data_IF_209329779124
#
_entry.id   IF_209329779124
#
_cell.length_a   1.000
_cell.length_b   1.000
_cell.length_c   1.000
_cell.angle_alpha   90.00
_cell.angle_beta   90.00
_cell.angle_gamma   90.00
#
_symmetry.space_group_name_H-M   'P 1'
#
loop_
_entity.id
_entity.type
_entity.pdbx_description
1 polymer ?
#
# COMPACT_ATOMS: atom_id res chain seq x y z
N UNK A 1 15.40 14.58 2.74
CA UNK A 1 14.26 13.83 1.22
C UNK A 1 13.31 14.62 2.01
N UNK A 2 12.11 15.51 0.83
CA UNK A 2 11.25 16.24 1.37
C UNK A 2 9.79 15.09 1.94
N UNK A 3 8.88 15.36 2.76
CA UNK A 3 8.15 14.36 3.49
C UNK A 3 6.84 13.78 2.52
N UNK A 4 6.85 14.54 1.41
CA UNK A 4 6.13 13.63 -0.06
C UNK A 4 6.53 12.55 -0.40
N UNK A 5 8.17 12.93 -0.69
CA UNK A 5 9.15 11.86 -1.06
C UNK A 5 9.02 10.14 0.07
N UNK A 6 9.14 10.56 1.07
CA UNK A 6 8.63 9.74 2.53
C UNK A 6 7.30 8.66 2.47
N UNK A 7 6.80 9.36 2.15
CA UNK A 7 5.09 8.52 1.95
C UNK A 7 4.69 8.02 0.59
N UNK A 8 5.70 8.32 -0.59
CA UNK A 8 4.95 7.89 -1.79
C UNK A 8 6.33 6.28 -1.69
N UNK A 9 7.38 6.75 -1.14
CA UNK A 9 8.61 5.41 -0.77
C UNK A 9 7.95 4.27 0.06
N UNK A 10 7.05 4.90 0.77
CA UNK A 10 6.95 3.71 2.50
C UNK A 10 5.28 3.22 1.33
N UNK A 11 4.46 3.94 1.24
CA UNK A 11 3.72 3.48 0.19
C UNK A 11 3.93 2.33 -1.08
N UNK A 12 4.90 2.37 -1.68
CA UNK A 12 5.43 1.57 -2.70
C UNK A 12 6.16 0.66 -1.99
N UNK A 13 6.78 0.71 -0.91
CA UNK A 13 7.30 -0.65 0.03
C UNK A 13 6.72 -1.22 0.68
N UNK A 14 5.60 -1.00 1.21
CA UNK A 14 4.56 -1.71 1.78
C UNK A 14 3.79 -2.63 1.02
N UNK A 15 3.78 -1.87 0.02
CA UNK A 15 3.22 -2.98 -1.19
C UNK A 15 4.12 -3.86 -1.85
N UNK A 16 4.74 -3.33 -2.19
CA UNK A 16 6.14 -4.50 -2.81
C UNK A 16 6.21 -5.64 -1.66
N UNK A 17 6.64 -5.27 -0.27
CA UNK A 17 6.49 -5.99 0.72
C UNK A 17 5.67 -6.99 1.05
N UNK A 18 4.30 -6.76 1.12
CA UNK A 18 2.99 -7.28 0.99
C UNK A 18 2.87 -8.23 -0.10
N UNK A 19 3.04 -7.81 -1.31
CA UNK A 19 3.04 -8.64 -2.13
C UNK A 19 3.94 -9.51 -2.27
N UNK A 20 5.17 -9.26 -2.01
CA UNK A 20 6.12 -11.08 -1.51
C UNK A 20 5.96 -11.56 -0.62
N UNK A 21 5.42 -11.51 0.12
CA UNK A 21 5.11 -11.87 1.17
C UNK A 21 3.76 -13.09 1.16
N UNK A 22 2.99 -12.41 0.19
CA UNK A 22 1.22 -13.09 -0.19
C UNK A 22 2.24 -14.10 -1.26
N UNK A 23 2.85 -13.52 -2.20
CA UNK A 23 3.16 -14.87 -3.60
C UNK A 23 4.54 -15.72 -2.31
N UNK A 24 4.62 -15.72 -1.38
CA UNK A 24 5.65 -16.69 -0.95
C UNK A 24 5.04 -17.27 0.34
N UNK A 25 3.47 -17.07 0.01
CA UNK A 25 2.78 -17.97 1.25
C UNK A 25 1.70 -19.25 0.66
N UNK A 26 1.53 -18.28 -0.63
CA UNK A 26 0.15 -18.75 -1.62
C UNK A 26 -0.97 -19.60 -1.20
N UNK A 27 -1.52 -18.53 -0.82
CA UNK A 27 -3.20 -18.88 -0.31
C UNK A 27 -3.63 -19.80 -0.76
N UNK A 28 -4.10 -21.05 -0.77
CA UNK A 28 -5.22 -22.00 -1.30
C UNK A 28 -6.45 -21.98 -0.28
N UNK A 29 -7.79 -21.21 -1.16
CA UNK A 29 -9.24 -22.08 -0.86
C UNK A 29 -9.77 -22.89 -1.49
N UNK A 30 -9.80 -23.97 -0.37
CA UNK A 30 -9.95 -25.41 -0.69
C UNK A 30 -11.93 -25.39 -0.62
N UNK A 31 -12.59 -25.56 -1.88
CA UNK A 31 -13.92 -25.13 -2.04
C UNK A 31 -14.51 -26.85 -1.32
N UNK A 32 -15.75 -26.57 -1.19
CA UNK A 32 -16.24 -25.46 -0.57
C UNK A 32 -16.36 -25.00 0.43
N UNK A 33 -15.32 -25.17 1.12
CA UNK A 33 -14.60 -24.32 2.79
C UNK A 33 -14.31 -22.94 2.85
N UNK A 34 -14.03 -22.23 3.42
CA UNK A 34 -13.63 -20.97 4.26
C UNK A 34 -12.39 -20.46 4.76
N UNK A 35 -11.26 -21.94 5.04
CA UNK A 35 -10.43 -21.86 5.59
C UNK A 35 -9.20 -21.69 4.00
N UNK A 36 -8.25 -21.05 4.76
CA UNK A 36 -6.91 -20.84 3.91
C UNK A 36 -5.92 -21.63 4.16
N UNK A 37 -5.37 -22.75 3.31
CA UNK A 37 -4.66 -23.66 3.19
C UNK A 37 -3.03 -22.69 2.55
N UNK A 38 -2.16 -22.68 3.74
CA UNK A 38 -0.83 -22.33 3.87
C UNK A 38 -0.15 -23.14 2.66
N UNK A 39 0.57 -22.68 1.63
CA UNK A 39 1.56 -22.94 0.43
C UNK A 39 2.62 -22.38 1.00
N UNK A 40 3.91 -22.76 0.09
CA UNK A 40 4.92 -22.38 -0.44
C UNK A 40 5.82 -22.57 0.88
N UNK A 41 6.45 -21.17 1.21
CA UNK A 41 7.54 -20.99 2.20
C UNK A 41 7.17 -21.99 3.55
N UNK A 42 5.99 -21.95 4.51
CA UNK A 42 5.11 -22.56 5.54
C UNK A 42 5.49 -24.17 5.47
N UNK A 43 4.96 -24.53 4.18
CA UNK A 43 5.31 -25.93 3.62
C UNK A 43 6.30 -26.48 3.34
N UNK A 44 7.01 -25.86 2.47
CA UNK A 44 8.52 -26.30 1.98
C UNK A 44 9.21 -26.04 3.39
N UNK A 45 9.52 -25.47 4.24
CA UNK A 45 10.74 -25.82 5.27
C UNK A 45 9.80 -26.09 6.33
N UNK A 46 8.39 -27.01 6.22
CA UNK A 46 7.87 -27.42 7.65
C UNK A 46 8.32 -26.64 8.97
N UNK A 47 7.41 -25.58 8.62
CA UNK A 47 7.61 -24.51 10.07
C UNK A 47 6.42 -23.91 9.67
N UNK A 48 5.62 -24.26 11.04
CA UNK A 48 4.00 -24.13 10.66
C UNK A 48 3.57 -22.43 11.52
N UNK A 49 4.54 -22.14 12.38
CA UNK A 49 4.11 -21.13 13.08
C UNK A 49 4.99 -19.72 12.22
N UNK A 50 5.48 -20.35 10.81
CA UNK A 50 5.39 -19.23 9.91
C UNK A 50 4.76 -18.41 9.29
N UNK A 51 3.56 -19.82 8.90
CA UNK A 51 1.91 -19.71 8.39
C UNK A 51 1.40 -18.18 9.46
N UNK A 52 0.96 -17.92 10.43
CA UNK A 52 0.45 -17.29 10.89
C UNK A 52 0.97 -15.74 10.64
N UNK A 53 2.38 -15.56 10.95
CA UNK A 53 3.43 -14.31 10.70
C UNK A 53 3.09 -13.96 9.21
N UNK A 54 3.35 -14.62 8.16
CA UNK A 54 2.93 -14.26 6.95
C UNK A 54 1.74 -13.95 6.70
N UNK A 55 0.93 -14.75 7.51
CA UNK A 55 -1.00 -13.77 7.43
C UNK A 55 -0.88 -12.49 8.07
N UNK A 56 0.22 -12.11 8.99
CA UNK A 56 -0.47 -10.82 9.79
C UNK A 56 0.36 -9.80 9.13
N UNK A 57 1.77 -10.11 8.02
CA UNK A 57 2.31 -8.88 7.67
C UNK A 57 1.36 -8.27 6.55
N UNK A 58 0.93 -9.25 5.36
CA UNK A 58 0.42 -8.54 4.24
C UNK A 58 -1.02 -7.71 4.38
N UNK A 59 -1.73 -7.68 6.17
CA UNK A 59 -3.09 -7.34 6.54
C UNK A 59 -1.99 -5.99 7.36
N UNK A 60 -0.99 -6.09 8.21
CA UNK A 60 0.01 -5.23 8.39
C UNK A 60 -0.27 -3.85 7.47
N UNK A 61 0.64 -4.66 6.67
CA UNK A 61 1.22 -3.67 5.32
C UNK A 61 0.09 -2.81 4.27
N UNK A 62 -0.87 -3.56 4.45
CA UNK A 62 -2.03 -3.14 3.70
C UNK A 62 -3.00 -2.15 4.26
N UNK A 63 -2.79 -2.17 5.73
CA UNK A 63 -3.75 -1.15 6.91
C UNK A 63 -2.79 -0.06 6.75
N UNK A 64 -1.27 -0.13 6.99
CA UNK A 64 -0.33 0.87 6.93
C UNK A 64 -0.41 1.83 5.59
N UNK A 65 -0.49 1.26 4.59
CA UNK A 65 -0.69 1.52 3.09
C UNK A 65 -1.81 2.53 2.89
N UNK A 66 -2.96 1.89 3.68
CA UNK A 66 -3.78 3.16 3.61
C UNK A 66 -3.64 4.06 4.28
N UNK A 67 -3.34 4.22 5.43
CA UNK A 67 -2.99 5.51 6.04
C UNK A 67 -1.99 6.47 5.65
N UNK A 68 -0.67 5.74 4.79
CA UNK A 68 0.14 6.65 4.14
C UNK A 68 -0.50 6.99 3.04
N UNK A 69 -1.47 6.33 2.70
CA UNK A 69 -1.92 7.06 1.02
C UNK A 69 -2.85 8.31 1.44
N UNK A 70 -3.48 8.12 2.53
CA UNK A 70 -4.14 9.25 3.16
C UNK A 70 -2.99 10.09 3.61
N UNK A 71 -1.65 10.22 4.67
CA UNK A 71 -1.30 11.27 4.10
C UNK A 71 -0.82 11.86 3.39
N UNK A 72 -0.72 11.08 2.42
CA UNK A 72 -0.41 11.33 0.73
C UNK A 72 -0.78 12.36 0.04
N UNK A 73 -2.05 11.76 0.55
CA UNK A 73 -3.51 12.67 -0.47
C UNK A 73 -3.27 14.19 0.37
N UNK A 74 -3.47 13.82 1.78
CA UNK A 74 -3.97 15.28 2.55
C UNK A 74 -2.22 15.86 2.45
N UNK A 75 -1.01 15.31 2.47
CA UNK A 75 -0.06 16.84 2.52
C UNK A 75 0.41 17.36 1.25
N UNK A 76 -0.57 16.73 -0.16
CA UNK A 76 -0.68 17.11 -1.40
C UNK A 76 -1.45 18.29 -1.46
N UNK A 77 -2.93 17.90 -0.61
CA UNK A 77 -3.75 19.30 -0.66
C UNK A 77 -3.53 20.10 0.30
N UNK A 78 -2.64 19.84 1.44
CA UNK A 78 -2.07 20.97 2.16
C UNK A 78 -0.64 21.98 1.38
N UNK A 79 0.07 21.06 0.33
CA UNK A 79 0.96 21.40 -0.40
C UNK A 79 0.56 22.32 -1.29
N UNK A 80 -0.66 22.30 -2.17
CA UNK A 80 -1.23 22.88 -3.11
C UNK A 80 -2.02 23.90 -2.52
N UNK A 81 -2.49 23.92 -1.60
CA UNK A 81 -3.00 24.95 -1.19
C UNK A 81 -2.42 25.87 -0.13
N UNK A 82 -1.28 25.81 -0.05
CA UNK A 82 -0.47 26.69 0.72
C UNK A 82 -1.11 27.22 2.29
N UNK A 83 -1.44 25.33 3.09
CA UNK A 83 -2.19 24.81 4.20
C UNK A 83 -0.40 24.91 5.42
N UNK A 84 0.65 25.80 5.53
CA UNK A 84 1.87 25.70 5.72
C UNK A 84 1.58 24.82 7.32
N UNK A 85 0.57 25.06 8.02
CA UNK A 85 0.56 24.19 9.40
C UNK A 85 0.74 23.16 9.46
N UNK A 86 -0.34 22.39 8.31
CA UNK A 86 -0.63 21.00 8.60
C UNK A 86 0.66 20.77 7.65
N UNK A 87 1.34 21.41 6.91
CA UNK A 87 2.54 20.91 6.15
C UNK A 87 3.62 20.70 7.09
N UNK A 88 3.43 21.30 8.08
CA UNK A 88 5.29 21.33 8.70
C UNK A 88 4.51 20.13 9.95
N UNK A 89 3.20 19.88 10.44
CA UNK A 89 2.96 19.48 11.44
C UNK A 89 3.32 17.71 10.75
N UNK A 90 2.69 17.41 9.62
CA UNK A 90 2.87 16.19 8.72
C UNK A 90 4.24 15.79 7.91
N UNK A 91 4.97 16.97 7.97
CA UNK A 91 7.06 16.65 7.75
C UNK A 91 7.64 16.41 8.88
N UNK A 92 6.93 16.82 10.44
CA UNK A 92 8.04 16.87 11.33
C UNK A 92 8.10 15.59 11.77
N UNK A 93 9.32 15.25 12.56
CA UNK A 93 9.72 13.78 13.00
C UNK A 93 8.79 13.11 14.10
N UNK A 94 8.54 14.24 14.94
CA UNK A 94 7.20 13.13 15.51
C UNK A 94 5.75 12.71 14.64
N UNK A 95 5.88 13.40 13.94
CA UNK A 95 4.72 12.65 13.01
C UNK A 95 5.17 11.34 12.43
N UNK A 96 6.24 10.94 11.72
CA UNK A 96 6.83 9.75 11.68
C UNK A 96 6.96 9.00 12.48
N UNK A 97 7.19 9.19 13.86
CA UNK A 97 7.36 8.21 14.85
C UNK A 97 6.21 7.74 15.10
N UNK A 98 5.29 8.84 15.10
CA UNK A 98 3.73 8.34 15.33
C UNK A 98 3.15 7.41 14.03
N UNK A 99 3.68 7.90 13.21
CA UNK A 99 3.08 6.49 11.81
C UNK A 99 4.08 5.30 12.59
N UNK A 100 5.14 5.07 12.77
CA UNK A 100 5.58 3.95 12.79
C UNK A 100 5.60 3.19 14.18
N UNK A 101 4.99 4.16 15.21
CA UNK A 101 4.14 3.36 16.42
C UNK A 101 3.11 2.50 15.94
N UNK A 102 2.16 3.46 15.19
CA UNK A 102 1.21 2.76 14.63
C UNK A 102 0.77 1.67 14.09
N UNK A 103 2.11 1.60 12.67
CA UNK A 103 2.58 0.46 12.20
C UNK A 103 2.89 -0.97 13.28
N UNK A 104 3.61 -0.43 14.29
CA UNK A 104 3.99 -1.58 15.10
C UNK A 104 2.71 -2.11 15.96
N UNK A 105 1.82 -0.88 16.23
CA UNK A 105 0.63 -1.20 17.29
C UNK A 105 -0.45 -2.11 16.34
N UNK A 106 -0.40 -2.03 15.05
CA UNK A 106 -1.31 -2.48 14.48
C UNK A 106 -0.30 -4.29 13.71
N UNK A 107 0.26 -4.56 13.82
CA UNK A 107 1.44 -5.52 14.25
C UNK A 107 0.76 -6.89 15.18
N UNK A 108 0.80 -6.06 16.33
CA UNK A 108 0.74 -6.26 17.92
C UNK A 108 -1.19 -6.53 17.98
N UNK A 109 -1.88 -6.11 17.46
CA UNK A 109 -2.96 -6.24 16.50
C UNK A 109 -3.72 -7.63 15.90
N UNK A 110 -2.60 -7.61 15.14
CA UNK A 110 -2.33 -8.86 14.27
C UNK A 110 -2.24 -10.13 14.90
N UNK A 111 -0.89 -9.61 16.01
CA UNK A 111 -0.04 -11.16 16.93
C UNK A 111 -1.69 -11.43 17.66
N UNK A 112 -2.64 -10.44 18.43
CA UNK A 112 -3.07 -10.86 19.27
C UNK A 112 -4.69 -11.64 18.81
N UNK A 113 -5.20 -11.00 17.60
CA UNK A 113 -6.24 -11.94 16.95
C UNK A 113 -5.72 -13.46 16.20
N UNK A 114 -4.92 -13.47 16.07
CA UNK A 114 -4.09 -14.69 15.52
C UNK A 114 -3.22 -15.52 16.63
N UNK A 115 -3.45 -15.01 17.84
CA UNK A 115 -2.70 -15.75 18.69
C UNK A 115 -3.54 -17.19 18.52
N UNK A 116 -4.37 -17.98 19.23
CA UNK A 116 -4.87 -19.26 18.55
C UNK A 116 -4.82 -20.04 17.49
N UNK A 117 -4.50 -19.07 16.53
CA UNK A 117 -4.63 -19.56 15.36
C UNK A 117 -4.13 -21.14 15.01
N UNK A 118 -3.05 -21.25 15.63
CA UNK A 118 -2.51 -22.25 15.75
C UNK A 118 -3.38 -23.74 16.76
N UNK A 119 -3.94 -22.93 17.62
CA UNK A 119 -4.76 -24.06 18.54
C UNK A 119 -5.97 -24.44 17.63
N UNK A 120 -6.53 -23.43 16.91
CA UNK A 120 -7.88 -23.49 16.27
C UNK A 120 -7.85 -24.23 14.75
N UNK A 121 -6.33 -24.03 14.49
CA UNK A 121 -6.33 -25.66 13.22
C UNK A 121 -6.12 -27.03 13.99
N UNK A 122 -5.43 -27.05 14.75
CA UNK A 122 -5.49 -28.42 15.41
C UNK A 122 -6.61 -28.86 15.96
N UNK A 123 -7.47 -28.08 16.48
CA UNK A 123 -8.84 -28.75 16.66
C UNK A 123 -9.83 -28.58 15.49
N UNK A 124 -9.77 -28.13 14.06
CA UNK A 124 -9.87 -28.03 12.69
C UNK A 124 -9.92 -29.36 12.21
N UNK A 125 -8.65 -29.73 11.88
CA UNK A 125 -8.26 -30.95 11.77
C UNK A 125 -8.91 -32.18 12.46
N UNK A 126 -9.29 -32.21 13.77
CA UNK A 126 -9.60 -33.21 14.54
C UNK A 126 -11.14 -33.50 13.99
N UNK A 127 -11.95 -31.75 13.68
CA UNK A 127 -13.65 -31.93 13.78
C UNK A 127 -13.83 -31.96 12.02
N UNK A 128 -12.81 -31.85 10.96
CA UNK A 128 -12.95 -32.39 10.02
C UNK A 128 -13.86 -33.38 8.80
N UNK A 129 -15.24 -33.54 8.90
CA UNK A 129 -16.08 -34.33 8.23
C UNK A 129 -15.26 -35.43 7.74
N UNK A 130 -15.64 -36.72 7.58
CA UNK A 130 -15.19 -38.12 6.48
C UNK A 130 -15.80 -37.69 5.42
N UNK A 131 -16.97 -36.53 4.29
CA UNK A 131 -17.55 -37.39 3.65
C UNK A 131 -16.43 -36.97 2.19
N UNK A 132 -15.45 -36.52 1.96
CA UNK A 132 -14.79 -36.74 1.17
C UNK A 132 -13.24 -37.16 1.46
N UNK A 133 -12.85 -38.33 1.28
CA UNK A 133 -11.76 -38.44 2.00
C UNK A 133 -10.23 -38.03 0.83
N UNK A 134 -10.53 -37.30 -0.16
CA UNK A 134 -9.36 -36.41 -0.74
C UNK A 134 -9.10 -35.75 -0.15
N UNK A 135 -10.36 -34.83 -0.03
CA UNK A 135 -10.32 -33.28 0.51
C UNK A 135 -10.02 -33.29 2.01
N UNK A 136 -10.06 -34.56 2.47
CA UNK A 136 -9.77 -34.78 4.48
C UNK A 136 -7.90 -35.06 4.20
N UNK A 137 -7.76 -35.84 3.23
CA UNK A 137 -6.16 -36.12 3.29
C UNK A 137 -5.42 -35.32 2.84
N UNK A 138 -5.49 -34.02 2.24
CA UNK A 138 -5.17 -32.97 1.72
C UNK A 138 -5.04 -32.22 2.42
N UNK A 139 -5.65 -31.75 3.33
CA UNK A 139 -6.37 -31.09 4.41
C UNK A 139 -4.94 -31.50 5.70
N UNK A 140 -5.11 -32.24 6.16
CA UNK A 140 -4.29 -33.36 7.01
C UNK A 140 -2.93 -33.50 6.54
N UNK A 141 -2.67 -33.28 5.35
CA UNK A 141 -1.41 -32.89 4.92
C UNK A 141 -0.48 -31.98 4.87
N UNK A 142 -1.18 -30.56 4.75
CA UNK A 142 -1.02 -29.08 4.42
C UNK A 142 -1.25 -28.40 5.80
N UNK A 143 -0.49 -27.11 5.46
CA UNK A 143 -0.83 -26.79 6.51
C UNK A 143 -1.86 -25.59 6.96
N UNK A 144 -2.92 -26.10 7.28
CA UNK A 144 -3.95 -25.12 6.94
C UNK A 144 -3.80 -23.86 8.16
N UNK A 145 -4.79 -22.82 7.71
CA UNK A 145 -4.72 -21.46 8.83
C UNK A 145 -6.24 -20.96 8.46
N UNK A 146 -6.82 -21.38 9.54
CA UNK A 146 -8.15 -20.95 9.44
C UNK A 146 -8.42 -19.09 9.77
N UNK A 147 -9.02 -18.74 8.67
CA UNK A 147 -9.36 -17.90 8.25
C UNK A 147 -10.57 -16.96 8.30
N UNK A 148 -10.54 -17.19 9.92
CA UNK A 148 -12.35 -16.63 9.97
C UNK A 148 -11.66 -14.89 9.94
N UNK A 149 -12.83 -14.17 9.30
CA UNK A 149 -12.69 -12.69 9.31
C UNK A 149 -12.75 -11.81 10.51
N UNK A 150 -11.86 -11.35 11.36
CA UNK A 150 -12.30 -11.04 12.67
C UNK A 150 -13.61 -9.41 12.34
N UNK A 151 -14.17 -9.02 13.32
CA UNK A 151 -14.94 -8.20 13.27
C UNK A 151 -14.30 -6.64 12.97
N UNK A 152 -12.62 -6.36 13.30
CA UNK A 152 -11.96 -5.29 13.07
C UNK A 152 -11.71 -5.34 11.51
N UNK A 153 -11.04 -6.78 11.05
CA UNK A 153 -10.87 -6.66 9.56
C UNK A 153 -12.53 -6.49 8.78
N UNK A 154 -13.13 -6.63 9.02
CA UNK A 154 -14.55 -6.08 8.15
C UNK A 154 -14.99 -4.75 8.93
N UNK A 155 -14.38 -4.73 10.14
CA UNK A 155 -14.90 -2.66 10.12
C UNK A 155 -13.41 -1.90 9.10
N UNK A 156 -12.33 -2.30 9.03
CA UNK A 156 -11.21 -2.01 8.39
C UNK A 156 -11.89 -2.01 6.84
N UNK A 157 -12.03 -3.22 6.37
CA UNK A 157 -12.24 -3.03 4.80
C UNK A 157 -13.84 -2.70 4.82
N UNK A 158 -15.03 -2.32 5.49
CA UNK A 158 -16.27 -1.57 5.07
C UNK A 158 -16.40 -0.85 5.46
N UNK A 159 -15.90 -0.07 6.78
CA UNK A 159 -15.76 1.46 6.84
C UNK A 159 -14.39 2.12 6.89
N UNK A 160 -13.47 1.94 7.32
CA UNK A 160 -12.16 2.40 6.75
C UNK A 160 -11.47 2.76 5.67
N UNK A 161 -11.28 1.50 4.98
CA UNK A 161 -11.35 1.43 3.20
C UNK A 161 -11.94 2.62 2.35
N UNK A 162 -13.48 2.47 2.52
CA UNK A 162 -14.03 3.27 1.76
C UNK A 162 -14.17 5.00 2.13
N UNK A 163 -13.88 5.02 3.59
CA UNK A 163 -13.65 6.60 4.16
C UNK A 163 -12.49 7.08 3.48
N UNK A 164 -10.99 5.98 3.23
CA UNK A 164 -10.35 6.83 2.84
C UNK A 164 -10.50 7.18 1.02
N UNK A 165 -11.13 6.52 0.31
CA UNK A 165 -11.50 6.91 -0.96
C UNK A 165 -12.31 8.33 -1.01
N UNK A 166 -12.76 8.84 -0.20
CA UNK A 166 -13.82 9.48 0.46
C UNK A 166 -13.05 11.06 0.66
N UNK A 167 -11.90 10.77 1.43
CA UNK A 167 -10.85 11.87 1.93
C UNK A 167 -10.28 11.92 0.71
N UNK A 168 -9.40 10.67 -0.26
CA UNK A 168 -8.42 10.98 -1.26
C UNK A 168 -9.41 12.43 -2.74
N UNK A 169 -11.07 11.51 -2.59
CA UNK A 169 -11.72 12.15 -3.23
C UNK A 169 -11.73 13.87 -3.33
N UNK A 170 -12.36 14.15 -1.52
CA UNK A 170 -11.87 15.46 -1.04
C UNK A 170 -10.57 16.39 -1.84
N UNK A 171 -9.70 15.55 -1.18
CA UNK A 171 -8.51 15.91 -1.34
C UNK A 171 -8.13 16.73 -2.84
N UNK A 172 -8.50 15.97 -3.57
CA UNK A 172 -8.11 16.17 -4.92
C UNK A 172 -9.04 17.07 -5.86
N UNK A 173 -10.28 17.29 -5.43
CA UNK A 173 -11.58 18.05 -5.95
C UNK A 173 -11.16 19.65 -4.72
N UNK A 174 -10.46 19.58 -3.63
CA UNK A 174 -9.63 20.71 -3.43
C UNK A 174 -8.65 21.24 -3.84
N UNK A 175 -7.86 20.27 -4.72
CA UNK A 175 -6.56 20.88 -5.13
C UNK A 175 -7.19 21.44 -6.63
N UNK A 176 -8.00 20.69 -7.16
CA UNK A 176 -8.74 21.28 -8.63
C UNK A 176 -9.49 22.67 -8.69
N UNK A 177 -10.43 23.03 -7.21
CA UNK A 177 -11.18 24.09 -6.70
C UNK A 177 -9.89 25.49 -6.55
N UNK A 178 -8.84 25.05 -6.06
CA UNK A 178 -7.96 25.65 -5.87
C UNK A 178 -7.14 26.58 -6.99
N UNK A 179 -6.76 25.14 -8.04
CA UNK A 179 -6.10 25.46 -8.78
C UNK A 179 -6.32 26.70 -9.87
N UNK A 180 -8.39 26.26 -10.21
CA UNK A 180 -9.25 26.72 -11.26
C UNK A 180 -9.27 28.40 -10.32
N UNK A 181 -9.36 28.97 -9.18
CA UNK A 181 -9.34 29.84 -8.55
C UNK A 181 -8.00 30.88 -8.56
N UNK A 182 -7.14 30.25 -8.10
CA UNK A 182 -6.00 30.52 -9.02
C UNK A 182 -5.24 30.65 -10.11
N UNK A 183 -5.92 30.78 -11.44
CA UNK A 183 -5.53 30.63 -12.72
C UNK A 183 -5.31 32.06 -13.04
N UNK A 184 -5.72 33.06 -12.33
CA UNK A 184 -5.13 34.33 -12.73
C UNK A 184 -4.05 35.35 -12.23
N UNK A 185 -3.90 34.12 -11.00
CA UNK A 185 -3.07 34.73 -10.22
C UNK A 185 -1.27 33.79 -10.00
N UNK A 186 -1.49 32.43 -10.74
CA UNK A 186 0.02 31.95 -10.79
C UNK A 186 0.12 32.03 -12.12
N UNK A 187 1.96 31.71 -12.35
CA UNK A 187 2.33 31.69 -13.66
C UNK A 187 2.16 30.39 -14.25
N UNK A 188 1.95 30.18 -15.79
CA UNK A 188 1.42 29.22 -16.66
C UNK A 188 2.11 27.99 -16.33
N UNK A 189 3.41 27.90 -15.91
CA UNK A 189 4.11 26.92 -15.89
C UNK A 189 3.89 26.27 -14.42
N UNK A 190 3.46 27.04 -13.67
CA UNK A 190 2.93 26.33 -12.40
C UNK A 190 1.58 25.79 -12.05
N UNK A 191 0.46 26.01 -13.12
CA UNK A 191 -0.79 26.12 -13.50
C UNK A 191 -0.69 24.51 -14.01
N UNK A 192 0.44 24.67 -14.85
CA UNK A 192 0.67 23.56 -15.64
C UNK A 192 1.35 22.25 -14.87
N UNK A 193 1.92 22.67 -14.10
CA UNK A 193 2.96 21.64 -12.73
C UNK A 193 1.24 20.98 -12.03
N UNK A 194 0.70 22.09 -11.65
CA UNK A 194 -0.69 21.28 -10.43
C UNK A 194 -1.54 20.55 -11.42
N UNK A 195 -2.13 20.99 -13.08
CA UNK A 195 -2.38 20.56 -13.70
C UNK A 195 -2.24 18.94 -13.93
N UNK A 196 -0.60 18.36 -13.86
CA UNK A 196 -0.32 16.63 -13.97
C UNK A 196 0.07 16.46 -12.56
N UNK A 197 0.33 17.17 -11.33
CA UNK A 197 -0.17 16.48 -9.69
C UNK A 197 -1.18 16.46 -9.64
N UNK A 198 -2.51 16.78 -10.09
CA UNK A 198 -3.58 16.66 -9.84
C UNK A 198 -4.24 15.20 -10.31
N UNK A 199 -4.11 15.23 -11.86
CA UNK A 199 -4.06 14.21 -12.94
C UNK A 199 -3.76 13.10 -12.24
N UNK A 200 -2.30 12.88 -11.52
CA UNK A 200 -1.40 12.26 -10.60
C UNK A 200 -1.98 11.96 -10.01
N UNK A 201 -3.00 12.26 -8.79
CA UNK A 201 -3.55 11.84 -7.35
C UNK A 201 -5.25 11.03 -8.05
N UNK A 202 -5.90 11.90 -9.24
CA UNK A 202 -7.00 10.91 -10.01
C UNK A 202 -6.84 9.65 -10.32
N UNK A 203 -5.39 9.63 -11.34
CA UNK A 203 -5.58 8.27 -11.56
C UNK A 203 -4.63 7.27 -10.18
N UNK A 204 -4.30 7.68 -9.45
CA UNK A 204 -3.73 6.89 -8.38
C UNK A 204 -5.22 6.80 -7.45
N UNK A 205 -5.81 7.30 -7.34
CA UNK A 205 -7.41 7.10 -6.61
C UNK A 205 -8.19 6.12 -7.21
N UNK A 206 -8.06 6.52 -8.79
CA UNK A 206 -8.94 5.51 -9.82
C UNK A 206 -8.51 4.07 -9.41
N UNK A 207 -6.53 3.75 -9.12
CA UNK A 207 -6.12 2.70 -9.41
C UNK A 207 -6.68 2.07 -7.93
N UNK A 208 -6.67 2.64 -6.99
CA UNK A 208 -7.16 2.22 -6.06
C UNK A 208 -8.38 1.51 -5.62
N UNK A 209 -9.40 2.54 -6.18
CA UNK A 209 -11.17 2.27 -6.42
C UNK A 209 -10.87 0.78 -7.11
N UNK A 210 -10.17 0.51 -8.38
CA UNK A 210 -10.14 -0.51 -9.86
C UNK A 210 -9.56 -1.86 -8.92
N UNK A 211 -8.66 -1.75 -8.23
CA UNK A 211 -7.83 -2.38 -8.27
C UNK A 211 -8.15 -3.30 -6.78
N UNK A 212 -9.05 -2.35 -5.45
CA UNK A 212 -8.99 -2.91 -4.09
C UNK A 212 -10.82 -2.86 -3.83
N UNK A 213 -11.76 -2.00 -4.09
CA UNK A 213 -12.56 -1.18 -3.85
C UNK A 213 -13.72 -2.30 -4.64
N UNK A 214 -13.66 -2.29 -5.94
CA UNK A 214 -13.94 -2.82 -7.26
C UNK A 214 -14.40 -4.19 -6.97
N UNK A 215 -13.12 -4.83 -6.91
CA UNK A 215 -13.61 -5.93 -7.20
C UNK A 215 -14.20 -6.89 -5.59
N UNK A 216 -14.01 -6.12 -4.70
CA UNK A 216 -14.37 -6.01 -2.89
C UNK A 216 -16.19 -5.79 -3.75
N UNK A 217 -16.52 -5.37 -3.99
CA UNK A 217 -17.87 -4.92 -4.30
C UNK A 217 -18.45 -5.94 -5.18
N UNK A 218 -18.01 -6.67 -6.44
CA UNK A 218 -18.10 -7.46 -6.93
C UNK A 218 -18.04 -8.74 -6.32
N UNK A 219 -17.22 -9.25 -5.35
CA UNK A 219 -17.32 -10.30 -4.37
C UNK A 219 -18.38 -10.68 -3.75
N UNK A 220 -19.16 -9.14 -2.97
CA UNK A 220 -19.91 -9.20 -1.99
C UNK A 220 -21.61 -9.06 -2.80
N UNK A 221 -21.71 -8.90 -3.94
CA UNK A 221 -22.84 -8.88 -4.94
C UNK A 221 -23.42 -10.32 -5.05
N UNK A 222 -22.29 -10.90 -5.37
CA UNK A 222 -22.41 -12.83 -5.16
C UNK A 222 -23.25 -13.38 -4.17
N UNK A 223 -23.69 -14.77 -4.07
CA UNK A 223 -23.84 -15.27 -3.36
C UNK A 223 -22.92 -16.30 -2.05
N UNK A 224 -22.76 -15.74 -1.04
CA UNK A 224 -21.79 -16.14 0.19
C UNK A 224 -21.13 -17.65 -0.60
N UNK A 225 -21.96 -18.16 -1.20
CA UNK A 225 -21.23 -20.08 -1.18
C UNK A 225 -20.28 -19.24 -2.32
N UNK A 226 -19.99 -18.76 -2.96
CA UNK A 226 -18.60 -18.63 -4.20
C UNK A 226 -17.89 -17.30 -3.75
N UNK A 227 -17.90 -16.59 -2.63
CA UNK A 227 -17.05 -16.12 -2.11
C UNK A 227 -15.73 -15.78 -1.75
N UNK A 228 -15.26 -17.46 -1.38
CA UNK A 228 -13.82 -18.40 -1.73
C UNK A 228 -13.27 -18.06 -2.97
N UNK A 229 -14.07 -17.99 -3.90
CA UNK A 229 -13.64 -18.33 -5.23
C UNK A 229 -13.50 -16.41 -5.60
N UNK A 230 -14.52 -15.98 -5.52
CA UNK A 230 -14.23 -14.36 -5.70
C UNK A 230 -13.31 -13.76 -5.09
N UNK A 231 -12.77 -14.09 -3.83
CA UNK A 231 -11.80 -13.85 -2.89
C UNK A 231 -10.13 -13.91 -3.61
N UNK A 232 -10.19 -15.19 -4.06
CA UNK A 232 -8.63 -16.06 -4.82
C UNK A 232 -8.86 -15.30 -5.94
N UNK A 233 -9.32 -15.02 -6.61
CA UNK A 233 -9.49 -14.32 -8.16
C UNK A 233 -9.35 -12.64 -7.88
N UNK A 234 -9.78 -12.02 -6.67
CA UNK A 234 -9.12 -10.48 -5.91
C UNK A 234 -8.06 -10.55 -6.16
N UNK A 235 -7.44 -11.92 -4.86
CA UNK A 235 -6.20 -11.53 -4.61
C UNK A 235 -5.05 -11.87 -5.96
N UNK A 236 -5.45 -12.87 -6.81
CA UNK A 236 -4.61 -12.52 -8.33
C UNK A 236 -4.61 -11.45 -9.26
N UNK A 237 -5.82 -10.72 -8.83
CA UNK A 237 -5.81 -9.29 -9.82
C UNK A 237 -5.33 -8.21 -8.97
N UNK A 238 -4.86 -8.57 -7.39
CA UNK A 238 -3.99 -7.74 -7.06
C UNK A 238 -2.53 -7.94 -7.23
N UNK A 239 -2.08 -8.96 -7.81
CA UNK A 239 -0.69 -8.86 -7.74
C UNK A 239 -0.38 -8.08 -8.82
N UNK A 240 -1.44 -7.34 -9.87
CA UNK A 240 -0.81 -6.51 -11.16
C UNK A 240 -0.82 -5.69 -10.08
N UNK A 241 -0.77 -5.31 -9.09
CA UNK A 241 -1.17 -3.55 -8.82
C UNK A 241 0.26 -2.78 -8.93
N UNK A 242 1.04 -3.76 -8.50
CA UNK A 242 2.53 -3.28 -8.41
C UNK A 242 3.10 -2.76 -9.64
N UNK A 243 2.93 -3.86 -10.94
CA UNK A 243 3.60 -3.70 -12.00
C UNK A 243 2.33 -2.25 -12.39
N UNK A 244 1.40 -1.64 -12.02
CA UNK A 244 0.77 -0.88 -12.84
C UNK A 244 1.24 0.88 -12.32
N UNK A 245 1.71 0.43 -10.35
CA UNK A 245 2.02 1.60 -9.82
C UNK A 245 3.39 1.66 -10.23
N UNK A 246 4.36 1.22 -10.74
CA UNK A 246 5.56 0.70 -11.17
C UNK A 246 5.60 1.47 -12.82
N UNK A 247 4.79 1.22 -13.40
CA UNK A 247 4.24 1.84 -14.73
C UNK A 247 3.77 3.27 -14.56
N UNK A 248 3.04 3.96 -13.67
CA UNK A 248 2.41 4.85 -13.54
C UNK A 248 3.72 5.97 -12.72
N UNK A 249 4.99 5.44 -12.15
CA UNK A 249 5.37 6.29 -11.19
C UNK A 249 6.47 6.29 -11.96
N UNK A 250 6.80 5.87 -13.43
CA UNK A 250 7.88 6.08 -14.63
C UNK A 250 7.55 6.68 -15.54
N UNK A 251 5.78 6.43 -15.51
CA UNK A 251 4.93 7.59 -16.59
C UNK A 251 5.22 9.26 -15.99
N UNK A 252 4.62 9.37 -14.99
CA UNK A 252 4.25 10.30 -14.32
C UNK A 252 5.75 11.44 -13.81
N UNK A 253 6.53 10.39 -12.89
CA UNK A 253 7.70 11.04 -12.46
C UNK A 253 8.89 11.28 -13.10
N UNK A 254 9.69 11.82 -13.97
CA UNK A 254 10.22 12.40 -15.05
C UNK A 254 12.12 12.34 -13.89
N UNK A 255 12.07 12.78 -12.51
CA UNK A 255 13.56 12.51 -11.88
C UNK A 255 13.63 11.54 -12.00
N UNK A 256 12.40 9.73 -11.62
CA UNK A 256 12.67 8.69 -11.48
C UNK A 256 13.37 8.31 -12.48
N UNK A 257 12.31 8.59 -13.84
CA UNK A 257 12.72 7.54 -15.31
C UNK A 257 14.32 8.22 -15.17
N UNK A 258 14.69 9.68 -15.51
CA UNK A 258 15.81 9.87 -15.32
C UNK A 258 16.76 8.55 -14.80
N UNK A 259 16.59 8.42 -13.38
CA UNK A 259 17.19 7.62 -12.02
C UNK A 259 16.93 6.00 -12.62
N UNK A 260 16.44 5.35 -13.53
CA UNK A 260 15.97 4.05 -14.16
C UNK A 260 16.94 4.44 -15.13
N UNK A 261 16.80 5.10 -15.98
CA UNK A 261 17.85 4.92 -17.31
C UNK A 261 19.33 5.41 -17.01
N UNK A 262 20.03 5.84 -15.90
CA UNK A 262 21.31 5.63 -15.59
C UNK A 262 21.64 4.79 -15.05
N UNK A 263 21.05 3.92 -13.81
CA UNK A 263 20.79 2.73 -13.57
C UNK A 263 21.44 1.77 -14.41
N UNK A 264 20.36 1.54 -15.85
CA UNK A 264 20.07 0.60 -17.10
C UNK A 264 21.97 0.70 -17.65
N UNK A 265 22.10 2.22 -18.07
CA UNK A 265 23.10 2.30 -18.53
C UNK A 265 24.49 1.59 -17.08
N UNK A 266 24.19 2.02 -16.07
CA UNK A 266 25.90 1.77 -15.23
C UNK A 266 25.49 0.03 -15.60
N UNK A 267 24.04 -0.33 -15.38
CA UNK A 267 24.38 -2.11 -14.87
C UNK A 267 25.03 -2.63 -16.57
N UNK A 268 24.43 -1.87 -18.00
CA UNK A 268 24.38 -2.82 -18.97
C UNK A 268 25.66 -2.09 -19.80
N UNK A 269 25.81 -0.85 -19.47
CA UNK A 269 27.03 -0.60 -20.45
C UNK A 269 28.11 -0.04 -19.69
N UNK A 270 28.20 -0.39 -18.10
CA UNK A 270 29.38 0.04 -17.42
C UNK A 270 29.90 1.51 -17.22
N UNK A 271 29.03 2.29 -17.67
CA UNK A 271 29.46 3.62 -17.72
C UNK A 271 29.64 4.18 -16.18
N UNK A 272 31.18 4.64 -15.74
CA UNK A 272 31.15 4.74 -14.21
C UNK A 272 31.30 6.54 -14.74
N UNK A 273 30.17 6.94 -14.12
CA UNK A 273 30.10 8.55 -14.26
C UNK A 273 30.59 8.94 -12.60
N UNK A 274 31.24 10.15 -13.03
CA UNK A 274 31.55 10.83 -11.50
C UNK A 274 30.66 11.65 -11.27
N UNK A 275 30.57 11.03 -9.50
CA UNK A 275 29.13 11.70 -9.02
C UNK A 275 29.53 13.38 -8.90
N UNK A 276 29.38 14.39 -9.39
CA UNK A 276 29.13 15.68 -9.27
C UNK A 276 27.97 16.01 -8.23
N UNK A 277 28.32 15.62 -6.89
CA UNK A 277 27.38 16.35 -5.45
C UNK A 277 27.05 17.97 -6.13
N UNK A 278 26.31 18.14 -6.70
CA UNK A 278 26.22 19.76 -6.59
C UNK A 278 25.16 19.81 -5.40
N UNK A 279 25.97 20.37 -4.62
CA UNK A 279 25.73 21.12 -2.84
C UNK A 279 24.77 22.23 -3.28
N UNK A 280 23.38 21.96 -2.83
CA UNK A 280 22.47 23.53 -3.16
C UNK A 280 22.95 24.52 -2.35
N UNK A 281 23.79 25.27 -2.53
CA UNK A 281 24.36 26.55 -1.70
C UNK A 281 23.58 27.42 -1.91
N UNK A 282 22.28 27.51 -0.80
CA UNK A 282 21.88 28.53 -1.27
C UNK A 282 22.72 30.15 -1.57
N UNK A 283 22.68 30.99 -2.39
CA UNK A 283 23.63 31.95 -2.67
C UNK A 283 22.81 33.10 -1.91
N UNK A 284 22.65 33.49 -0.57
CA UNK A 284 22.32 34.40 0.33
C UNK A 284 23.23 35.68 -0.69
N UNK A 285 22.11 36.66 -1.09
CA UNK A 285 22.41 37.91 -1.53
C UNK A 285 22.42 38.65 -0.35
N UNK A 286 23.87 39.17 0.21
CA UNK A 286 23.94 40.55 0.70
C UNK A 286 23.65 41.35 0.35
N UNK A 287 22.74 42.28 0.18
CA UNK A 287 23.03 43.83 -0.51
C UNK A 287 23.87 43.76 0.54
N UNK A 288 24.72 45.16 -0.31
CA UNK A 288 25.19 46.65 0.47
C UNK A 288 25.61 46.92 1.84
N UNK A 289 26.94 46.63 2.05
CA UNK A 289 27.59 48.19 2.90
C UNK A 289 28.57 48.77 2.34
N UNK A 290 28.67 49.91 1.64
CA UNK A 290 29.44 50.96 1.74
C UNK A 290 30.70 51.92 2.49
N UNK A 291 31.36 51.34 3.41
CA UNK A 291 32.58 52.21 3.50
C UNK A 291 33.12 52.94 2.78
N UNK A 292 33.23 54.28 2.87
CA UNK A 292 34.90 54.99 2.62
C UNK A 292 35.67 54.86 3.76
#
# INVERSE_FOLDING_TARGET
MGAYKWYLTWAISDMNILFTVLASWDPELPWPHYEMIAHGIPEYFNIPWLAPLLRIIPYTLYEMHVYITICRFVYRYAQTTGKQKLMNIMSHGYFFTFLFVLMIALFVKGLYFNRFAWSDWVQYKLQFPNNDTKLKEHIMNNIDIPARPNKFENFFQYAIFPSSLIIYFFCTVQCYRYKTRAKNTLSKRTLELYQVLIHGLVVEQLAEFLWFFAPLIYIVSYDEKYWPIGFHIMYRFMYTYPTFLMIFTLGFFKPYRASVKRLVRILFYGEVEKVLVVSSSYTIKNSNVATK
#
